data_IF_919720946379
#
_entry.id   IF_919720946379
#
_cell.length_a   1.000
_cell.length_b   1.000
_cell.length_c   1.000
_cell.angle_alpha   90.00
_cell.angle_beta   90.00
_cell.angle_gamma   90.00
#
_symmetry.space_group_name_H-M   'P 1'
#
loop_
_entity.id
_entity.type
_entity.pdbx_description
1 polymer ?
#
# COMPACT_ATOMS: atom_id res chain seq x y z
N UNK A 1 -14.20 -18.52 25.50
CA UNK A 1 -13.20 -19.16 24.95
C UNK A 1 -12.80 -18.63 23.99
N UNK A 2 -11.72 -17.68 23.06
CA UNK A 2 -11.42 -17.14 21.96
C UNK A 2 -11.60 -18.49 21.36
N UNK A 3 -12.58 -18.38 20.23
CA UNK A 3 -12.30 -20.04 19.40
C UNK A 3 -10.25 -19.76 18.60
N UNK A 4 -9.48 -21.34 18.74
CA UNK A 4 -8.39 -20.99 18.89
C UNK A 4 -8.14 -21.24 17.16
N UNK A 5 -8.91 -21.20 16.12
CA UNK A 5 -9.02 -20.94 14.87
C UNK A 5 -9.40 -20.01 14.18
N UNK A 6 -9.27 -18.61 15.09
CA UNK A 6 -9.35 -17.25 15.06
C UNK A 6 -8.50 -16.34 14.38
N UNK A 7 -8.06 -15.93 13.15
CA UNK A 7 -7.16 -15.19 12.86
C UNK A 7 -7.63 -13.97 12.21
N UNK A 8 -7.30 -12.68 12.75
CA UNK A 8 -7.49 -10.97 12.35
C UNK A 8 -6.02 -10.61 11.42
N UNK A 9 -5.97 -10.32 10.42
CA UNK A 9 -5.10 -9.71 9.38
C UNK A 9 -5.38 -8.47 9.21
N UNK A 10 -4.20 -7.90 9.78
CA UNK A 10 -3.96 -6.25 9.59
C UNK A 10 -3.45 -6.10 8.04
N UNK A 11 -4.11 -5.42 6.97
CA UNK A 11 -3.21 -5.13 5.90
C UNK A 11 -3.23 -4.50 5.89
N UNK A 12 -1.82 -3.42 5.39
CA UNK A 12 -1.94 -2.16 4.55
C UNK A 12 -0.74 -2.31 3.85
N UNK A 13 -1.25 -1.23 2.65
CA UNK A 13 -0.39 -0.93 1.28
C UNK A 13 0.93 -0.12 1.86
N UNK A 14 2.01 -0.87 0.94
CA UNK A 14 3.50 0.19 1.36
C UNK A 14 3.18 1.79 0.86
N UNK A 15 3.26 2.60 1.03
CA UNK A 15 3.30 3.95 0.72
C UNK A 15 2.35 3.94 -0.71
N UNK A 16 1.33 3.85 -0.13
CA UNK A 16 0.57 3.70 -1.14
C UNK A 16 -0.04 4.14 -2.09
N UNK A 17 -0.03 5.86 -1.58
CA UNK A 17 -0.47 6.59 -3.20
C UNK A 17 0.68 6.83 -3.93
N UNK A 18 1.88 6.69 -3.48
CA UNK A 18 3.33 6.60 -4.29
C UNK A 18 3.26 5.23 -5.15
N UNK A 19 3.26 4.19 -4.58
CA UNK A 19 2.99 2.60 -5.23
C UNK A 19 2.09 2.58 -6.27
N UNK A 20 0.46 3.08 -5.99
CA UNK A 20 0.02 3.28 -6.74
C UNK A 20 0.14 3.75 -8.12
N UNK A 21 0.81 5.33 -8.11
CA UNK A 21 1.02 6.14 -9.31
C UNK A 21 2.12 5.29 -9.67
N UNK A 22 2.59 4.41 -9.35
CA UNK A 22 4.04 3.75 -9.77
C UNK A 22 3.40 2.78 -10.50
N UNK A 23 2.74 1.70 -10.28
CA UNK A 23 2.14 0.40 -10.72
C UNK A 23 1.43 1.07 -11.90
N UNK A 24 0.82 2.12 -11.55
CA UNK A 24 -0.22 3.06 -12.71
C UNK A 24 0.86 3.05 -14.14
N UNK A 25 1.85 4.33 -13.90
CA UNK A 25 2.56 4.28 -14.71
C UNK A 25 3.53 3.11 -15.28
N UNK A 26 3.74 2.52 -14.60
CA UNK A 26 4.78 1.39 -15.55
C UNK A 26 3.34 0.02 -16.24
N UNK A 27 2.60 -0.36 -15.42
CA UNK A 27 1.72 -1.39 -16.12
C UNK A 27 0.71 -1.05 -16.61
N UNK A 28 0.64 0.27 -16.76
CA UNK A 28 -0.55 0.42 -17.67
C UNK A 28 -0.51 1.75 -18.84
N UNK A 29 0.71 2.88 -18.27
CA UNK A 29 1.13 3.52 -18.96
C UNK A 29 2.42 3.47 -20.03
N UNK A 30 2.98 2.38 -19.34
CA UNK A 30 4.12 1.67 -20.23
C UNK A 30 5.22 2.52 -20.06
N UNK A 31 5.50 3.03 -18.44
CA UNK A 31 6.86 4.14 -18.34
C UNK A 31 8.02 2.75 -18.18
N UNK A 32 9.13 3.43 -18.32
CA UNK A 32 10.69 2.66 -18.40
C UNK A 32 10.90 3.17 -17.05
N UNK A 33 10.69 4.12 -16.59
CA UNK A 33 10.77 4.45 -14.74
C UNK A 33 9.55 4.29 -13.92
N UNK A 34 10.35 3.28 -13.11
CA UNK A 34 9.61 2.61 -11.40
C UNK A 34 9.67 3.93 -10.82
N UNK A 35 8.76 5.11 -10.18
CA UNK A 35 9.09 5.82 -8.91
C UNK A 35 9.44 5.51 -8.18
N UNK A 36 9.30 4.04 -7.62
CA UNK A 36 9.75 3.72 -6.34
C UNK A 36 11.05 3.14 -6.43
N UNK A 37 12.31 3.53 -7.67
CA UNK A 37 13.26 2.96 -7.44
C UNK A 37 14.28 3.80 -7.43
N UNK A 38 13.66 5.46 -7.54
CA UNK A 38 13.94 6.59 -7.60
C UNK A 38 13.36 7.59 -6.55
N UNK A 39 14.31 8.67 -6.33
CA UNK A 39 13.64 9.70 -5.12
C UNK A 39 12.23 10.45 -5.93
N UNK A 40 11.60 9.53 -5.18
CA UNK A 40 10.32 10.63 -6.12
C UNK A 40 9.46 10.80 -4.73
N UNK A 41 8.37 11.75 -4.96
CA UNK A 41 6.71 11.79 -4.02
C UNK A 41 5.98 12.03 -4.41
N UNK A 42 4.65 11.52 -3.83
CA UNK A 42 3.13 12.03 -4.70
C UNK A 42 3.31 13.53 -3.75
N UNK A 43 2.84 14.70 -4.20
CA UNK A 43 2.22 15.45 -3.30
C UNK A 43 1.73 16.58 -4.42
N UNK A 44 0.94 17.79 -3.20
CA UNK A 44 -0.18 18.25 -3.91
C UNK A 44 0.59 19.65 -4.73
N UNK A 45 -0.65 20.10 -5.36
CA UNK A 45 -0.69 21.06 -5.88
C UNK A 45 1.03 22.57 -6.01
N UNK A 46 2.05 22.37 -6.71
CA UNK A 46 3.00 22.85 -6.67
C UNK A 46 2.63 24.46 -6.66
N UNK A 47 2.14 24.81 -7.91
CA UNK A 47 1.60 26.40 -8.34
C UNK A 47 1.12 26.80 -6.97
N UNK A 48 0.52 26.28 -6.18
CA UNK A 48 -0.04 26.68 -4.66
C UNK A 48 0.67 27.62 -4.02
N UNK A 49 2.05 26.88 -3.91
CA UNK A 49 3.09 26.84 -3.27
C UNK A 49 3.00 26.25 -1.60
N UNK A 50 1.67 25.78 -1.48
CA UNK A 50 1.40 25.05 -0.14
C UNK A 50 1.32 23.55 0.14
N UNK A 51 1.96 23.20 -1.27
CA UNK A 51 2.06 21.75 -1.40
C UNK A 51 2.60 20.70 -0.46
N UNK A 52 2.22 19.52 0.17
CA UNK A 52 2.73 18.48 1.32
C UNK A 52 3.54 17.36 0.47
N UNK A 53 4.12 16.92 0.81
CA UNK A 53 4.48 15.52 0.89
C UNK A 53 3.20 14.24 1.44
N UNK A 54 2.56 13.56 0.44
CA UNK A 54 1.52 12.82 0.57
C UNK A 54 2.16 11.30 0.55
N UNK A 55 2.92 10.72 -0.03
CA UNK A 55 3.71 9.95 0.10
C UNK A 55 4.81 9.76 -0.59
N UNK A 56 6.27 9.09 -0.04
CA UNK A 56 7.39 8.83 -0.69
C UNK A 56 7.60 7.97 -1.08
N UNK A 57 9.45 7.63 -2.04
CA UNK A 57 9.74 6.49 -2.22
C UNK A 57 10.91 6.07 -1.19
N UNK A 58 11.30 4.77 -0.92
CA UNK A 58 12.25 4.26 -0.70
C UNK A 58 13.60 4.67 -0.63
N UNK A 59 13.68 5.13 -1.42
CA UNK A 59 15.21 6.12 -2.03
C UNK A 59 15.00 7.88 -1.32
N UNK A 60 13.70 8.39 -1.64
CA UNK A 60 13.18 9.52 -1.06
C UNK A 60 14.01 9.38 0.46
N UNK A 61 13.36 8.64 1.16
CA UNK A 61 13.27 8.55 3.13
C UNK A 61 15.32 8.66 3.18
N UNK A 62 16.11 8.30 2.41
CA UNK A 62 17.41 8.33 2.88
C UNK A 62 18.05 9.67 2.66
N UNK A 63 16.77 11.03 1.58
CA UNK A 63 17.21 12.28 2.26
C UNK A 63 16.45 12.90 3.19
N UNK A 64 15.95 12.58 4.21
CA UNK A 64 15.17 12.25 5.54
C UNK A 64 14.11 13.35 4.89
N UNK A 65 13.36 13.18 3.73
CA UNK A 65 11.93 13.47 3.72
C UNK A 65 11.01 13.12 3.99
N UNK A 66 10.21 14.01 4.60
CA UNK A 66 9.13 13.31 6.07
C UNK A 66 7.52 13.57 5.34
N UNK A 67 7.06 12.67 5.39
CA UNK A 67 5.43 12.99 5.30
C UNK A 67 4.76 14.11 5.65
N UNK A 68 3.93 14.79 5.14
CA UNK A 68 3.80 16.02 5.96
C UNK A 68 4.16 17.39 5.61
N UNK A 69 5.65 16.82 5.22
CA UNK A 69 6.44 18.40 5.22
C UNK A 69 6.12 19.50 4.08
N UNK A 70 6.39 20.32 3.92
CA UNK A 70 6.72 21.02 2.50
C UNK A 70 7.26 20.19 1.29
N UNK A 71 6.53 20.71 0.06
CA UNK A 71 7.38 20.19 -1.00
C UNK A 71 8.91 21.08 -1.58
N UNK A 72 8.67 22.01 -0.92
CA UNK A 72 9.74 23.09 -1.34
C UNK A 72 10.65 22.57 -0.22
N UNK A 73 10.58 22.45 1.17
CA UNK A 73 11.94 21.66 2.13
C UNK A 73 12.02 20.24 1.59
N UNK A 74 11.64 19.35 0.80
CA UNK A 74 11.59 18.08 0.61
C UNK A 74 12.62 18.45 -0.95
N UNK A 75 12.35 19.98 -1.68
CA UNK A 75 13.40 20.02 -2.80
C UNK A 75 14.86 20.15 -2.41
N UNK A 76 14.51 21.30 -1.28
CA UNK A 76 16.19 21.55 -1.13
C UNK A 76 16.53 20.34 -0.33
N UNK A 77 16.56 19.29 0.64
CA UNK A 77 16.81 17.95 0.32
C UNK A 77 17.63 17.08 -0.38
N UNK A 78 16.55 17.06 -1.90
CA UNK A 78 17.05 16.01 -2.86
C UNK A 78 16.26 17.01 -3.87
N UNK A 79 17.54 17.84 -4.25
CA UNK A 79 16.96 18.91 -5.57
C UNK A 79 16.58 17.97 -7.08
N UNK A 80 16.76 16.93 -7.02
CA UNK A 80 16.27 16.28 -8.42
C UNK A 80 15.30 15.11 -7.96
N UNK A 81 14.55 15.15 -6.80
CA UNK A 81 13.38 14.97 -6.44
C UNK A 81 12.32 14.74 -7.77
N UNK A 82 11.48 13.67 -7.85
CA UNK A 82 10.70 13.78 -9.16
C UNK A 82 9.11 13.79 -7.98
N UNK A 83 8.17 14.95 -8.69
CA UNK A 83 7.22 15.02 -7.96
C UNK A 83 6.17 15.06 -8.98
N UNK A 84 5.24 13.73 -8.52
CA UNK A 84 3.99 13.62 -8.91
C UNK A 84 2.77 14.04 -8.42
N UNK A 85 1.63 14.34 -8.91
CA UNK A 85 0.49 15.20 -8.83
C UNK A 85 0.03 13.62 -8.04
N UNK A 86 -1.04 13.68 -7.08
CA UNK A 86 -1.91 12.73 -6.44
C UNK A 86 -3.15 12.53 -7.32
N UNK A 87 -3.99 11.81 -7.69
CA UNK A 87 -4.68 11.03 -8.47
C UNK A 87 -5.67 10.03 -7.46
N UNK A 88 -6.30 11.06 -6.93
CA UNK A 88 -7.66 10.48 -6.31
C UNK A 88 -8.27 9.00 -6.93
N UNK A 89 -8.70 9.67 -8.14
CA UNK A 89 -9.89 8.30 -8.90
C UNK A 89 -8.93 7.07 -8.72
N UNK A 90 -7.69 7.44 -9.20
CA UNK A 90 -6.49 5.94 -9.61
C UNK A 90 -6.93 5.26 -7.94
N UNK A 91 -6.38 6.22 -6.79
CA UNK A 91 -6.07 5.62 -5.26
C UNK A 91 -7.43 4.68 -5.16
N UNK A 92 -8.64 5.51 -5.20
CA UNK A 92 -9.96 4.69 -4.94
C UNK A 92 -9.81 3.52 -5.59
N UNK A 93 -10.05 3.24 -6.90
CA UNK A 93 -9.58 2.04 -7.54
C UNK A 93 -8.63 0.77 -7.14
N UNK A 94 -7.63 0.96 -6.90
CA UNK A 94 -7.04 0.77 -6.42
C UNK A 94 -6.83 -0.13 -5.30
N UNK A 95 -7.31 0.85 -4.28
CA UNK A 95 -8.26 0.64 -2.80
C UNK A 95 -8.95 -0.59 -3.06
N UNK A 96 -10.41 -0.32 -4.11
CA UNK A 96 -11.24 -1.37 -4.12
C UNK A 96 -10.92 -2.66 -4.65
N UNK A 97 -9.84 -2.81 -5.54
CA UNK A 97 -9.06 -3.75 -5.93
C UNK A 97 -8.59 -4.41 -4.88
N UNK A 98 -7.75 -4.12 -4.09
CA UNK A 98 -7.03 -4.47 -3.33
C UNK A 98 -8.09 -5.31 -2.10
N UNK A 99 -9.28 -4.30 -1.55
CA UNK A 99 -10.45 -5.13 -0.50
C UNK A 99 -10.95 -5.99 -1.68
N UNK A 100 -11.05 -6.02 -2.80
CA UNK A 100 -11.59 -7.29 -3.19
C UNK A 100 -10.80 -8.29 -3.14
N UNK A 101 -9.80 -8.56 -3.56
CA UNK A 101 -8.75 -9.75 -3.26
C UNK A 101 -8.82 -10.14 -1.61
N UNK A 102 -9.01 -9.29 -0.90
CA UNK A 102 -9.26 -9.93 0.44
C UNK A 102 -10.75 -10.43 0.74
N UNK A 103 -11.64 -10.16 0.06
CA UNK A 103 -12.89 -10.60 -0.04
C UNK A 103 -13.46 -11.80 -0.63
N UNK A 104 -12.19 -12.08 -1.58
CA UNK A 104 -12.27 -13.56 -2.40
C UNK A 104 -11.91 -14.74 -1.01
N UNK A 105 -11.29 -14.41 0.15
CA UNK A 105 -10.89 -15.02 1.03
C UNK A 105 -11.49 -15.03 2.18
N UNK A 106 -12.17 -14.00 2.73
CA UNK A 106 -12.29 -13.60 3.81
C UNK A 106 -13.85 -13.21 3.85
N UNK A 107 -14.88 -13.60 4.30
CA UNK A 107 -16.35 -12.92 4.16
C UNK A 107 -16.52 -11.36 4.99
N UNK A 108 -15.61 -11.82 5.94
CA UNK A 108 -15.41 -10.23 7.30
C UNK A 108 -14.30 -9.65 6.76
N UNK A 109 -14.08 -8.63 5.82
CA UNK A 109 -13.70 -7.54 5.34
C UNK A 109 -13.59 -6.30 6.34
N UNK A 110 -13.09 -5.55 6.89
CA UNK A 110 -13.43 -4.33 7.45
C UNK A 110 -12.11 -3.39 7.05
N UNK A 111 -13.34 -2.13 5.67
CA UNK A 111 -11.76 -1.30 5.87
C UNK A 111 -11.80 -0.26 6.95
N UNK A 112 -10.84 0.16 7.10
CA UNK A 112 -9.95 1.05 7.81
C UNK A 112 -10.28 2.29 7.42
N UNK A 113 -9.33 2.42 6.17
CA UNK A 113 -8.84 3.61 5.59
C UNK A 113 -8.59 3.20 4.36
N UNK A 114 -8.15 4.21 3.30
CA UNK A 114 -8.14 3.69 1.62
C UNK A 114 -6.85 2.72 1.45
N UNK A 115 -5.90 2.77 2.50
CA UNK A 115 -4.95 1.66 2.42
C UNK A 115 -4.91 0.65 3.31
N UNK A 116 -5.89 0.27 4.33
CA UNK A 116 -5.55 -0.37 5.63
C UNK A 116 -7.20 -1.33 5.24
N UNK A 117 -7.12 -2.51 5.68
CA UNK A 117 -8.18 -3.12 5.85
C UNK A 117 -7.67 -4.31 7.13
N UNK A 118 -8.57 -4.65 7.79
CA UNK A 118 -8.99 -6.15 8.83
C UNK A 118 -9.57 -7.16 8.10
N UNK A 119 -9.13 -8.29 8.00
CA UNK A 119 -9.56 -9.44 6.95
C UNK A 119 -9.28 -10.37 8.55
N UNK A 120 -10.85 -11.25 8.62
CA UNK A 120 -11.21 -12.37 9.74
C UNK A 120 -11.52 -13.37 9.21
N UNK A 121 -10.52 -14.19 9.69
CA UNK A 121 -10.56 -15.47 9.48
C UNK A 121 -11.07 -16.42 10.44
N UNK A 122 -12.56 -16.96 10.24
CA UNK A 122 -12.54 -18.01 11.42
C UNK A 122 -13.02 -19.00 10.80
N UNK A 123 -12.41 -20.02 11.67
CA UNK A 123 -12.28 -21.89 11.08
C UNK A 123 -11.21 -21.89 10.29
N UNK A 124 -9.70 -21.28 10.37
CA UNK A 124 -8.78 -20.95 9.36
C UNK A 124 -8.25 -22.51 9.45
N UNK A 125 -7.94 -22.82 10.64
CA UNK A 125 -6.91 -24.25 10.75
C UNK A 125 -7.98 -25.65 9.84
N UNK A 126 -9.53 -25.19 10.10
CA UNK A 126 -10.21 -25.96 9.63
C UNK A 126 -10.24 -26.16 8.07
N UNK A 127 -10.16 -25.00 7.42
CA UNK A 127 -10.06 -25.03 6.44
C UNK A 127 -8.78 -25.07 5.45
N UNK A 128 -7.77 -24.15 6.18
CA UNK A 128 -6.15 -24.21 5.28
C UNK A 128 -5.26 -25.43 5.89
N UNK A 129 -5.86 -25.74 7.11
CA UNK A 129 -4.66 -27.09 7.97
C UNK A 129 -4.07 -25.98 9.27
N UNK A 130 -3.49 -26.32 10.38
CA UNK A 130 -2.37 -26.33 11.67
C UNK A 130 -1.11 -25.48 10.84
N UNK A 131 -1.31 -24.35 11.39
CA UNK A 131 0.43 -23.56 11.14
C UNK A 131 0.37 -22.95 9.95
N UNK A 132 -0.51 -22.70 8.65
CA UNK A 132 -0.32 -22.80 7.30
C UNK A 132 -0.60 -20.89 7.66
N UNK A 133 -1.17 -20.45 8.21
CA UNK A 133 -1.25 -18.35 8.40
C UNK A 133 -0.74 -17.83 7.74
N UNK A 134 1.07 -18.40 7.97
CA UNK A 134 1.84 -17.29 7.42
C UNK A 134 2.37 -18.14 6.30
N UNK A 135 2.38 -19.02 5.93
CA UNK A 135 2.45 -19.41 4.24
C UNK A 135 1.47 -18.73 3.94
N UNK A 136 -0.11 -18.53 4.18
CA UNK A 136 -1.30 -18.40 3.70
C UNK A 136 -0.97 -16.76 3.68
N UNK A 137 -0.49 -15.90 4.54
CA UNK A 137 0.37 -14.40 4.39
C UNK A 137 1.16 -13.94 3.33
N UNK A 138 1.99 -15.20 3.34
CA UNK A 138 2.84 -14.53 2.38
C UNK A 138 2.44 -15.10 0.80
N UNK A 139 1.08 -15.97 0.83
CA UNK A 139 1.15 -16.24 -0.21
C UNK A 139 -0.34 -15.13 -1.34
N UNK A 140 -1.09 -14.37 0.17
CA UNK A 140 -1.71 -13.42 -0.39
C UNK A 140 -0.80 -12.51 -0.43
N UNK A 141 0.37 -11.74 0.37
CA UNK A 141 1.14 -10.84 -0.78
C UNK A 141 1.61 -11.13 -1.96
N UNK A 142 2.02 -12.11 -2.16
CA UNK A 142 2.13 -12.30 -3.67
C UNK A 142 1.37 -12.03 -4.30
N UNK A 143 0.12 -12.90 -4.24
CA UNK A 143 -1.52 -12.42 -5.72
C UNK A 143 -1.63 -11.08 -5.47
N UNK A 144 -1.04 -10.30 -4.33
CA UNK A 144 -1.42 -8.80 -4.31
C UNK A 144 -0.32 -7.86 -5.40
N UNK A 145 0.96 -8.34 -5.06
CA UNK A 145 1.96 -7.70 -5.86
C UNK A 145 1.96 -8.19 -7.25
N UNK A 146 1.82 -9.33 -8.01
CA UNK A 146 1.74 -10.19 -8.93
C UNK A 146 -0.08 -9.54 -10.01
N UNK A 147 -1.15 -9.39 -9.10
CA UNK A 147 -2.22 -8.93 -9.87
C UNK A 147 -2.06 -7.56 -10.20
N UNK A 148 -1.83 -7.09 -8.72
CA UNK A 148 -2.23 -5.39 -8.31
C UNK A 148 -1.05 -4.33 -8.23
N UNK A 149 0.13 -4.78 -8.40
CA UNK A 149 1.48 -4.50 -8.58
C UNK A 149 2.04 -3.46 -7.83
N UNK A 150 1.76 -3.79 -6.18
CA UNK A 150 2.36 -3.11 -5.32
C UNK A 150 2.02 -4.25 -3.82
N UNK A 151 3.14 -3.78 -3.41
CA UNK A 151 3.19 -4.34 -2.03
C UNK A 151 2.33 -3.76 -0.48
N UNK A 152 2.26 -4.68 0.24
CA UNK A 152 1.71 -4.56 1.41
C UNK A 152 2.55 -5.56 2.36
N UNK A 153 1.82 -4.78 3.67
CA UNK A 153 2.60 -5.60 5.16
C UNK A 153 0.91 -5.71 6.04
N UNK A 154 1.44 -7.34 6.07
CA UNK A 154 0.38 -8.05 7.27
C UNK A 154 0.71 -8.56 8.38
N UNK A 155 -0.32 -8.10 9.48
CA UNK A 155 0.20 -7.95 10.36
C UNK A 155 -1.21 -9.34 11.02
N UNK A 156 -0.69 -10.22 12.03
CA UNK A 156 -1.47 -11.26 12.27
C UNK A 156 -1.73 -11.44 13.86
N UNK A 157 -3.09 -11.52 13.89
CA UNK A 157 -3.37 -11.63 15.32
C UNK A 157 -4.67 -12.54 15.70
N UNK A 158 -5.16 -13.16 16.99
CA UNK A 158 -5.86 -13.96 17.01
C UNK A 158 -7.36 -12.92 17.94
N UNK A 159 -6.64 -11.60 17.67
CA UNK A 159 -7.56 -10.94 18.57
C UNK A 159 -7.81 -8.88 18.76
#
# INVERSE_FOLDING_TARGET
MTSPNRYIFHVDANSAFLSWSAAYKVNILGEATDLRTIPSIVGGDQEKRHGIVLAKSTPAKKYNIQTGEAIVTALQKCPHLVVVPPDYGLYVNASRSFINVLKKYSDQVIQYSIDEAWAIFDGFETLYGKGQMVKFAYDLKEEIKETLGFTVNIGISTN
#
